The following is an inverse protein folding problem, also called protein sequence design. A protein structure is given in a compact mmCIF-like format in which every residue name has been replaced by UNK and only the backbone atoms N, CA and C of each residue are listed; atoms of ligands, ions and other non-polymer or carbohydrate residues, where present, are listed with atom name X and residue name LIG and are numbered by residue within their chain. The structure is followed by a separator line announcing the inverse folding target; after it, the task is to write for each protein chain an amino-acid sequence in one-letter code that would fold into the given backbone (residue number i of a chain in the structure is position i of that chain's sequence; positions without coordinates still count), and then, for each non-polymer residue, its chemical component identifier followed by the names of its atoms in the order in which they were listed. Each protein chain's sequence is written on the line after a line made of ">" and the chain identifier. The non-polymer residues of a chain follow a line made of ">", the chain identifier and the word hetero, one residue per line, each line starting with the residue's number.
data_IF_361678695740
#
_entry.id   IF_361678695740
#
_cell.length_a   1.000
_cell.length_b   1.000
_cell.length_c   1.000
_cell.angle_alpha   90.00
_cell.angle_beta   90.00
_cell.angle_gamma   90.00
#
_symmetry.space_group_name_H-M   'P 1'
#
loop_
_entity.id
_entity.type
_entity.pdbx_description
1 polymer ?
#
# COMPACT_ATOMS: atom_id res chain seq x y z
N UNK A 1 4.13 33.33 -10.42
CA UNK A 1 2.96 32.30 -10.58
C UNK A 1 3.43 30.90 -9.43
N UNK A 2 3.99 30.69 -8.59
CA UNK A 2 4.54 29.78 -7.70
C UNK A 2 3.42 29.76 -6.61
N UNK A 3 3.66 31.17 -5.71
CA UNK A 3 2.66 31.11 -4.62
C UNK A 3 1.07 31.08 -5.04
N UNK A 4 0.21 31.49 -5.65
CA UNK A 4 -1.26 31.15 -6.59
C UNK A 4 -1.74 29.60 -6.71
N UNK A 5 -0.29 28.95 -7.46
CA UNK A 5 -0.78 27.98 -7.51
C UNK A 5 -0.05 26.32 -6.70
N UNK A 6 0.61 26.98 -5.41
CA UNK A 6 0.66 26.40 -4.01
C UNK A 6 -0.43 26.23 -3.49
N UNK A 7 -1.22 27.35 -3.16
CA UNK A 7 -2.22 27.91 -2.55
C UNK A 7 -3.77 26.98 -3.14
N UNK A 8 -3.62 27.73 -4.27
CA UNK A 8 -4.85 26.31 -4.56
C UNK A 8 -4.48 24.95 -4.47
N UNK A 9 -3.21 24.02 -4.82
CA UNK A 9 -3.32 22.72 -4.63
C UNK A 9 -3.35 22.60 -3.02
N UNK A 10 -2.80 23.73 -2.05
CA UNK A 10 -3.08 23.31 -0.47
C UNK A 10 -4.77 23.06 -0.37
N UNK A 11 -5.46 23.93 -1.32
CA UNK A 11 -7.26 24.34 -0.87
C UNK A 11 -7.78 22.77 -1.53
N UNK A 12 -7.28 22.73 -2.42
CA UNK A 12 -7.57 21.27 -3.57
C UNK A 12 -7.59 20.32 -2.43
N UNK A 13 -6.22 19.47 -1.88
CA UNK A 13 -5.77 18.87 -0.90
C UNK A 13 -6.76 18.75 -0.07
N UNK A 14 -7.37 20.06 0.91
CA UNK A 14 -7.67 20.28 1.89
C UNK A 14 -9.90 19.26 1.47
N UNK A 15 -9.75 19.24 0.28
CA UNK A 15 -11.02 18.66 -0.17
C UNK A 15 -11.36 17.40 -0.50
N UNK A 16 -9.83 17.02 -1.21
CA UNK A 16 -9.29 16.09 -1.97
C UNK A 16 -8.31 15.27 -2.02
N UNK A 17 -8.33 13.81 -1.82
CA UNK A 17 -7.18 13.15 -1.39
C UNK A 17 -5.52 13.60 -2.49
N UNK A 18 -4.26 14.13 -1.76
CA UNK A 18 -3.40 14.48 -2.62
C UNK A 18 -2.36 12.98 -1.99
N UNK A 19 -1.34 12.91 -2.58
CA UNK A 19 0.45 12.76 -2.20
C UNK A 19 0.91 13.94 -1.06
N UNK A 20 0.08 13.81 0.01
CA UNK A 20 1.25 14.87 1.01
C UNK A 20 0.94 14.24 2.58
N UNK A 21 1.17 14.39 3.47
CA UNK A 21 1.56 14.35 4.68
C UNK A 21 0.10 14.49 5.42
N UNK A 22 -0.80 15.04 4.93
CA UNK A 22 -2.20 15.10 5.67
C UNK A 22 -3.00 14.46 5.04
N UNK A 23 -2.71 13.47 4.07
CA UNK A 23 -3.43 12.20 3.38
C UNK A 23 -2.66 11.26 3.81
N UNK A 24 -1.26 10.72 3.91
CA UNK A 24 -0.66 9.69 3.59
C UNK A 24 0.26 10.58 5.24
N UNK A 25 -0.28 10.31 6.58
CA UNK A 25 0.56 10.38 7.65
C UNK A 25 1.65 9.66 8.32
N UNK A 26 1.92 8.24 7.41
CA UNK A 26 2.48 7.02 8.00
C UNK A 26 2.68 7.24 9.31
N UNK A 27 1.41 6.47 10.71
CA UNK A 27 1.44 6.39 11.71
C UNK A 27 2.11 5.30 11.73
N UNK A 28 4.05 5.01 12.08
CA UNK A 28 4.00 4.09 12.71
C UNK A 28 3.94 3.41 13.94
N UNK A 29 3.95 4.84 15.26
CA UNK A 29 2.99 4.84 15.87
C UNK A 29 1.99 3.70 16.86
N UNK A 30 0.64 4.31 15.52
CA UNK A 30 -0.64 3.31 15.41
C UNK A 30 -0.91 2.33 14.84
N UNK A 31 0.39 1.88 14.10
CA UNK A 31 1.10 0.78 13.24
C UNK A 31 1.47 -0.21 14.42
N UNK A 32 2.03 0.26 15.26
CA UNK A 32 2.83 -0.55 16.22
C UNK A 32 1.89 -1.08 17.56
N UNK A 33 0.68 0.03 17.57
CA UNK A 33 -0.47 -0.46 18.73
C UNK A 33 -1.74 -0.90 17.70
N UNK A 34 -1.62 -0.69 17.03
CA UNK A 34 -2.66 -1.88 15.82
C UNK A 34 -2.04 -3.37 15.75
N UNK A 35 -0.74 -3.56 15.64
CA UNK A 35 0.17 -4.91 15.29
C UNK A 35 -0.19 -5.77 16.70
N UNK A 36 0.23 -4.72 17.61
CA UNK A 36 0.75 -5.44 18.88
C UNK A 36 -0.96 -5.72 19.86
N UNK A 37 -2.31 -5.10 19.61
CA UNK A 37 -3.46 -5.01 19.85
C UNK A 37 -4.18 -5.71 19.37
N UNK A 38 -4.40 -5.55 18.06
CA UNK A 38 -5.36 -6.09 17.28
C UNK A 38 -4.63 -7.57 16.72
N UNK A 39 -3.97 -8.23 16.22
CA UNK A 39 -3.44 -8.97 15.41
C UNK A 39 -2.74 -10.50 16.17
N UNK A 40 -3.59 -11.06 17.02
CA UNK A 40 -3.36 -12.05 17.89
C UNK A 40 -2.98 -13.47 17.27
N UNK A 41 -1.93 -13.87 17.66
CA UNK A 41 -0.61 -15.29 17.71
C UNK A 41 0.22 -14.77 16.36
N UNK A 42 0.45 -13.66 16.02
CA UNK A 42 1.18 -13.28 15.05
C UNK A 42 2.48 -12.60 15.19
N UNK A 43 2.73 -12.83 16.43
CA UNK A 43 3.87 -12.10 16.97
C UNK A 43 5.32 -11.70 16.00
N UNK A 44 5.63 -12.83 15.54
CA UNK A 44 7.02 -12.68 14.52
C UNK A 44 6.40 -11.77 13.59
N UNK A 45 5.58 -12.19 12.62
CA UNK A 45 4.90 -11.62 11.76
C UNK A 45 4.83 -10.22 12.36
N UNK A 46 4.04 -9.48 13.43
CA UNK A 46 4.02 -7.67 13.78
C UNK A 46 5.38 -7.74 13.84
N UNK A 47 6.37 -8.14 14.92
CA UNK A 47 7.86 -8.02 15.11
C UNK A 47 8.15 -7.78 13.42
N UNK A 48 8.43 -8.24 12.77
CA UNK A 48 9.34 -8.11 11.10
C UNK A 48 8.61 -6.85 10.78
N UNK A 49 7.17 -6.86 10.44
CA UNK A 49 6.43 -5.63 9.55
C UNK A 49 6.89 -4.73 10.60
N UNK A 50 6.76 -4.33 11.47
CA UNK A 50 6.76 -3.15 12.66
C UNK A 50 8.58 -2.79 12.10
N UNK A 51 9.79 -3.53 12.34
CA UNK A 51 11.08 -3.35 12.30
C UNK A 51 11.16 -2.56 11.36
N UNK A 52 10.38 -3.82 9.72
CA UNK A 52 11.02 -3.44 8.38
C UNK A 52 9.83 -2.12 8.14
N UNK A 53 9.22 -1.58 7.94
CA UNK A 53 8.12 -0.20 8.12
C UNK A 53 9.04 0.81 8.75
N UNK A 54 9.50 0.90 9.75
CA UNK A 54 10.19 1.54 10.29
C UNK A 54 11.32 1.93 9.77
N UNK A 55 12.27 0.85 9.61
CA UNK A 55 13.52 0.96 9.32
C UNK A 55 13.01 1.28 7.63
N UNK A 56 12.29 1.07 6.80
CA UNK A 56 12.37 1.55 5.48
C UNK A 56 11.27 3.59 5.33
N UNK A 57 10.69 3.91 6.49
CA UNK A 57 10.11 5.09 6.28
C UNK A 57 11.41 5.83 6.85
N UNK A 58 12.68 5.50 7.55
CA UNK A 58 13.06 6.21 8.19
C UNK A 58 13.98 6.84 7.29
N UNK A 59 14.90 6.25 5.93
CA UNK A 59 15.52 6.48 5.52
C UNK A 59 14.93 7.18 3.92
N UNK A 60 15.06 8.84 3.79
CA UNK A 60 14.25 9.42 2.72
C UNK A 60 14.49 9.34 1.18
N UNK A 61 15.79 8.38 1.10
CA UNK A 61 15.85 8.36 -0.64
C UNK A 61 16.08 6.46 -0.16
N UNK A 62 14.96 5.54 -0.33
CA UNK A 62 15.49 4.04 -0.12
C UNK A 62 15.95 3.96 -1.50
N UNK A 63 16.78 2.86 -1.71
CA UNK A 63 17.32 2.83 -2.72
C UNK A 63 16.75 1.39 -3.90
N UNK A 64 15.85 0.85 -2.92
CA UNK A 64 14.60 -0.35 -3.13
C UNK A 64 13.36 -0.14 -2.49
N UNK A 65 12.36 -0.62 -3.08
CA UNK A 65 11.22 -0.37 -2.64
C UNK A 65 10.92 -1.74 -1.35
N UNK A 66 10.25 -1.46 -0.16
CA UNK A 66 9.92 -2.20 0.82
C UNK A 66 8.93 -3.46 0.39
N UNK A 67 8.96 -4.72 -0.15
CA UNK A 67 8.74 -5.87 -0.19
C UNK A 67 7.78 -6.95 0.98
N UNK A 68 6.91 -6.90 0.81
CA UNK A 68 6.42 -8.34 2.08
C UNK A 68 5.89 -9.11 1.32
N UNK A 69 6.61 -10.39 1.27
CA UNK A 69 6.00 -11.89 1.01
C UNK A 69 5.22 -12.93 2.26
N UNK A 70 3.45 -12.45 2.23
CA UNK A 70 2.94 -13.10 3.23
C UNK A 70 2.32 -14.07 3.24
N UNK A 71 2.89 -15.42 3.60
CA UNK A 71 2.58 -16.72 3.60
C UNK A 71 1.98 -17.17 4.62
N UNK A 72 1.05 -18.77 4.52
CA UNK A 72 0.67 -19.06 5.61
C UNK A 72 -1.23 -19.63 5.39
N UNK A 73 -1.99 -20.46 6.18
CA UNK A 73 -3.37 -20.76 5.92
C UNK A 73 -4.17 -19.45 5.56
N UNK A 74 -5.63 -20.02 5.41
CA UNK A 74 -6.52 -19.55 5.22
C UNK A 74 -6.81 -18.95 6.41
N UNK A 75 -7.07 -17.65 7.01
CA UNK A 75 -7.73 -17.09 7.88
C UNK A 75 -6.42 -16.97 8.93
N UNK A 76 -5.37 -17.08 9.00
CA UNK A 76 -4.44 -16.49 9.97
C UNK A 76 -4.03 -15.51 9.64
N UNK A 77 -4.53 -14.26 9.05
CA UNK A 77 -4.88 -12.66 9.33
C UNK A 77 -3.78 -12.01 7.99
N UNK A 78 -3.39 -12.10 7.39
CA UNK A 78 -2.61 -12.20 5.94
C UNK A 78 -3.33 -10.52 5.30
N UNK A 79 -4.45 -10.97 5.01
CA UNK A 79 -5.10 -9.42 4.84
C UNK A 79 -5.41 -8.44 5.77
N UNK A 80 -5.99 -9.15 6.63
CA UNK A 80 -5.76 -8.06 7.95
C UNK A 80 -4.73 -7.52 8.29
N UNK A 81 -3.30 -7.69 8.45
CA UNK A 81 -2.24 -7.20 8.07
C UNK A 81 -1.96 -6.28 6.98
N UNK A 82 -2.42 -6.22 5.60
CA UNK A 82 -2.30 -5.34 4.82
C UNK A 82 -3.72 -4.40 5.46
N UNK A 83 -4.62 -4.53 5.54
CA UNK A 83 -5.78 -3.82 6.10
C UNK A 83 -5.08 -2.95 6.77
N UNK A 84 -4.41 -3.55 8.25
CA UNK A 84 -3.78 -2.82 9.04
C UNK A 84 -2.52 -1.44 8.67
N UNK A 85 -1.70 -2.07 7.83
CA UNK A 85 -0.82 -1.06 7.30
C UNK A 85 -1.49 -0.13 6.37
N UNK A 86 -2.21 -0.50 5.99
CA UNK A 86 -3.32 0.73 5.00
C UNK A 86 -3.63 1.84 6.17
N UNK A 87 -4.54 1.11 6.98
CA UNK A 87 -5.39 2.02 7.78
C UNK A 87 -4.54 2.62 8.62
N UNK A 88 -3.26 2.22 8.71
CA UNK A 88 -2.41 3.35 9.60
C UNK A 88 -1.66 4.33 8.77
N UNK A 89 -1.12 3.58 7.29
CA UNK A 89 0.00 4.38 6.69
C UNK A 89 -1.02 5.62 5.79
N UNK A 90 -2.38 5.16 5.53
CA UNK A 90 -3.34 6.12 4.98
C UNK A 90 -4.36 6.45 5.15
N UNK A 91 -4.82 7.74 5.29
CA UNK A 91 -5.96 8.61 5.86
C UNK A 91 -7.31 7.38 5.59
N UNK A 92 -7.29 7.05 4.50
CA UNK A 92 -8.77 6.37 3.99
C UNK A 92 -8.25 4.75 4.24
N UNK A 93 -7.20 4.44 4.51
CA UNK A 93 -6.90 3.46 4.60
C UNK A 93 -6.93 2.29 2.99
N UNK A 94 -7.47 1.14 2.75
CA UNK A 94 -7.70 0.54 1.60
C UNK A 94 -8.57 1.34 0.49
N UNK A 95 -9.10 2.41 0.99
CA UNK A 95 -10.26 2.92 0.21
C UNK A 95 -9.21 4.33 0.19
N UNK A 96 -7.99 4.55 0.40
CA UNK A 96 -6.87 5.58 -0.61
C UNK A 96 -6.85 5.46 -1.86
N UNK A 97 -6.93 6.62 -2.29
CA UNK A 97 -6.20 6.43 -3.98
C UNK A 97 -4.96 6.33 -3.98
N UNK A 98 -3.92 6.02 -3.36
CA UNK A 98 -2.99 5.62 -2.99
C UNK A 98 -2.42 3.98 -2.75
N UNK A 99 -3.86 2.88 -2.44
CA UNK A 99 -3.77 1.71 -2.11
C UNK A 99 -4.41 1.37 -3.08
N UNK A 100 -3.57 0.40 -4.09
CA UNK A 100 -3.89 -0.14 -4.36
C UNK A 100 -4.04 -1.68 -4.62
N UNK A 101 -5.03 -2.68 -4.63
CA UNK A 101 -5.24 -4.07 -4.25
C UNK A 101 -5.55 -4.79 -5.63
N UNK A 102 -5.12 -5.64 -5.92
CA UNK A 102 -4.83 -6.69 -7.37
C UNK A 102 -5.44 -7.87 -6.45
N UNK A 103 -6.69 -8.64 -7.16
CA UNK A 103 -6.73 -9.93 -6.85
C UNK A 103 -7.11 -10.86 -8.27
N UNK A 104 -6.06 -11.91 -8.91
CA UNK A 104 -6.43 -12.17 -9.45
C UNK A 104 -7.75 -12.55 -10.74
N UNK A 105 -8.74 -13.29 -9.45
CA UNK A 105 -9.82 -13.87 -10.24
C UNK A 105 -10.56 -12.92 -10.68
N UNK A 106 -10.29 -11.34 -10.54
CA UNK A 106 -10.87 -10.21 -10.63
C UNK A 106 -10.48 -9.51 -12.16
N UNK A 107 -9.01 -9.21 -11.58
CA UNK A 107 -8.53 -8.73 -12.79
C UNK A 107 -7.65 -9.31 -13.67
N UNK A 108 -7.46 -10.64 -13.10
CA UNK A 108 -6.88 -11.01 -14.60
C UNK A 108 -7.52 -12.96 -14.85
N UNK A 109 -8.68 -12.29 -15.43
CA UNK A 109 -9.32 -13.52 -14.83
C UNK A 109 -9.32 -14.64 -15.84
N UNK A 110 -8.81 -14.39 -17.54
CA UNK A 110 -8.92 -14.47 -18.67
C UNK A 110 -7.34 -15.30 -18.81
N UNK A 111 -6.93 -16.21 -19.16
CA UNK A 111 -5.40 -16.68 -19.58
C UNK A 111 -5.25 -16.74 -20.89
N UNK A 112 -6.05 -16.17 -21.75
CA UNK A 112 -5.66 -16.35 -23.13
C UNK A 112 -5.53 -14.60 -23.13
N UNK A 113 -5.65 -13.30 -21.97
CA UNK A 113 -5.41 -11.90 -22.38
C UNK A 113 -4.11 -12.05 -21.38
N UNK A 114 -3.34 -12.49 -20.70
CA UNK A 114 -2.51 -12.46 -19.54
C UNK A 114 -0.83 -11.58 -20.09
N UNK A 115 -0.78 -11.79 -21.52
CA UNK A 115 -0.16 -10.46 -22.17
C UNK A 115 -0.43 -9.01 -22.07
N UNK A 116 -1.60 -8.97 -22.70
CA UNK A 116 -2.47 -7.85 -22.58
C UNK A 116 -2.10 -7.29 -20.75
N UNK A 117 -2.81 -8.33 -19.89
CA UNK A 117 -2.75 -7.98 -18.71
C UNK A 117 -1.40 -7.44 -18.15
N UNK A 118 -0.42 -7.86 -18.12
CA UNK A 118 1.03 -7.72 -17.79
C UNK A 118 1.60 -6.21 -18.29
N UNK A 119 0.86 -5.93 -19.88
CA UNK A 119 0.98 -4.50 -19.90
C UNK A 119 0.80 -3.15 -19.43
N UNK A 120 -0.93 -4.09 -19.37
CA UNK A 120 -1.40 -2.82 -18.91
C UNK A 120 -1.17 -3.01 -16.97
N UNK A 121 -0.62 -3.34 -16.02
CA UNK A 121 -0.35 -3.83 -14.47
C UNK A 121 0.71 -2.98 -14.88
N UNK A 122 1.69 -2.64 -15.93
CA UNK A 122 3.26 -2.34 -15.50
C UNK A 122 2.73 -0.70 -15.96
N UNK A 123 1.76 -0.74 -16.93
CA UNK A 123 1.79 1.09 -17.20
C UNK A 123 0.62 1.49 -15.89
N UNK A 124 -0.30 0.68 -15.20
CA UNK A 124 -0.66 1.26 -14.14
C UNK A 124 0.32 1.65 -12.87
N UNK A 125 1.10 0.53 -12.74
CA UNK A 125 2.40 0.29 -11.87
C UNK A 125 2.93 2.18 -11.74
N UNK A 126 3.24 1.81 -13.28
CA UNK A 126 4.50 3.58 -13.47
C UNK A 126 3.60 4.65 -13.09
N UNK A 127 2.30 4.64 -13.77
CA UNK A 127 1.34 5.96 -13.67
C UNK A 127 0.96 6.20 -11.97
N UNK A 128 0.77 5.40 -10.89
CA UNK A 128 0.55 5.28 -9.36
C UNK A 128 1.91 5.68 -9.16
N UNK A 129 2.93 5.36 -9.27
CA UNK A 129 4.14 5.94 -8.67
C UNK A 129 4.35 6.86 -8.93
N UNK A 130 4.17 7.25 -10.43
CA UNK A 130 4.74 8.56 -10.98
C UNK A 130 3.54 9.98 -10.25
N UNK A 131 2.17 9.33 -9.93
CA UNK A 131 1.67 10.50 -9.37
C UNK A 131 1.57 10.01 -7.78
N UNK A 132 1.93 9.28 -7.16
CA UNK A 132 2.23 9.16 -5.56
C UNK A 132 3.74 8.36 -5.72
N UNK A 133 4.60 8.68 -5.27
CA UNK A 133 5.66 7.78 -4.91
C UNK A 133 5.77 7.15 -3.80
N UNK A 134 4.63 7.42 -2.97
CA UNK A 134 4.55 6.96 -1.28
C UNK A 134 3.39 5.88 -1.85
N UNK A 135 3.13 4.99 -3.33
CA UNK A 135 2.15 4.15 -3.53
C UNK A 135 1.69 2.39 -2.52
N UNK A 136 1.18 2.39 -2.52
CA UNK A 136 0.81 0.61 -1.74
C UNK A 136 0.73 0.08 -2.55
N UNK A 137 0.73 -1.42 -2.83
CA UNK A 137 0.45 -2.05 -4.03
C UNK A 137 0.29 -3.89 -3.38
N UNK A 138 -1.13 -4.49 -3.18
CA UNK A 138 -1.70 -5.57 -2.48
C UNK A 138 -1.76 -6.68 -3.40
N UNK A 139 -0.92 -7.39 -3.87
CA UNK A 139 -1.20 -8.57 -4.80
C UNK A 139 -1.79 -9.20 -3.59
N UNK A 140 -3.18 -10.02 -3.39
CA UNK A 140 -3.42 -10.80 -2.91
C UNK A 140 -4.56 -11.94 -3.65
N UNK A 141 -4.12 -13.09 -3.22
CA UNK A 141 -4.15 -14.38 -3.62
C UNK A 141 -3.07 -14.99 -4.37
N UNK A 142 -1.66 -14.52 -4.53
CA UNK A 142 -0.92 -14.46 -5.28
C UNK A 142 -0.57 -15.80 -5.90
N UNK A 143 -0.75 -16.92 -4.96
CA UNK A 143 -1.00 -18.24 -5.65
C UNK A 143 -1.16 -18.71 -6.47
N UNK A 144 -2.18 -18.15 -6.69
CA UNK A 144 -2.99 -18.21 -8.24
C UNK A 144 -2.57 -17.40 -9.22
N UNK A 145 -1.91 -16.47 -9.14
CA UNK A 145 -1.81 -15.36 -10.10
C UNK A 145 -0.83 -16.48 -11.10
N UNK A 146 -0.70 -16.17 -12.43
CA UNK A 146 -0.16 -17.15 -13.69
C UNK A 146 1.62 -16.65 -13.34
N UNK A 147 2.20 -17.13 -13.75
CA UNK A 147 3.87 -16.69 -13.55
C UNK A 147 4.28 -16.02 -14.75
#
# INVERSE_FOLDING_TARGET
>A
AGLAAAAQYHLYCRFRECCSEDWIPLDVKGLQEDLDNRLFGQHIASEVIRKAIRGFLRNPEPAKPLVFSLHGSSGTGKNFISRIIAENLYKKGLNSNHVHQFLPKLNFPDLAHIDKYKQELQAIIQERVKACPRSLFIFDEMDKMHP
#
